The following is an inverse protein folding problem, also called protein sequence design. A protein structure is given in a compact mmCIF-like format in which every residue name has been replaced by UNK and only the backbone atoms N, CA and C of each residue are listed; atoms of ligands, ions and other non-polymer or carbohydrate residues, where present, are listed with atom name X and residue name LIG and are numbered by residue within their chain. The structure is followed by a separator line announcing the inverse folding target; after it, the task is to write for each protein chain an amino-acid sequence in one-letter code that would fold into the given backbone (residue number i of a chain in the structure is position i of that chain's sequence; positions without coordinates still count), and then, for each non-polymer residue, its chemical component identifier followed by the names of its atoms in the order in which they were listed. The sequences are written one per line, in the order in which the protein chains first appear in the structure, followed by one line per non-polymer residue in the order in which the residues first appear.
data_IF_392625873863
#
_entry.id   IF_392625873863
#
_cell.length_a   1.000
_cell.length_b   1.000
_cell.length_c   1.000
_cell.angle_alpha   90.00
_cell.angle_beta   90.00
_cell.angle_gamma   90.00
#
_symmetry.space_group_name_H-M   'P 1'
#
loop_
_entity.id
_entity.type
_entity.pdbx_description
1 polymer ?
#
# COMPACT_ATOMS: atom_id res chain seq x y z
N UNK A 1 8.80 8.67 20.38
CA UNK A 1 9.03 8.77 19.07
C UNK A 1 10.21 8.65 18.71
N UNK A 2 9.98 7.10 17.93
CA UNK A 2 10.93 5.81 16.69
C UNK A 2 11.86 7.81 16.07
N UNK A 3 13.19 7.74 16.03
CA UNK A 3 14.21 7.97 15.24
C UNK A 3 13.60 7.64 13.91
N UNK A 4 13.76 8.20 13.01
CA UNK A 4 13.80 8.62 11.21
C UNK A 4 14.83 7.22 11.48
N UNK A 5 15.75 6.31 11.70
CA UNK A 5 16.67 5.35 11.73
C UNK A 5 15.43 4.01 12.46
N UNK A 6 14.66 4.03 13.39
CA UNK A 6 13.77 3.23 14.15
C UNK A 6 12.66 3.15 13.29
N UNK A 7 12.27 4.26 12.20
CA UNK A 7 10.86 4.10 11.69
C UNK A 7 11.76 3.65 10.62
N UNK A 8 12.23 3.61 9.72
CA UNK A 8 12.95 2.63 8.83
C UNK A 8 13.31 1.39 8.90
N UNK A 9 13.52 1.08 10.25
CA UNK A 9 14.16 -0.45 10.34
C UNK A 9 12.68 -1.38 11.28
N UNK A 10 11.56 -0.38 11.59
CA UNK A 10 10.26 -0.49 11.93
C UNK A 10 9.94 -1.12 10.51
N UNK A 11 9.67 -0.36 9.12
CA UNK A 11 9.29 -0.85 8.14
C UNK A 11 9.90 -1.74 7.19
N UNK A 12 10.98 -2.51 7.36
CA UNK A 12 11.33 -3.60 7.28
C UNK A 12 11.30 -4.80 8.36
N UNK A 13 10.67 -4.86 9.17
CA UNK A 13 10.36 -5.37 10.36
C UNK A 13 9.51 -6.62 9.38
N UNK A 14 8.16 -6.16 9.05
CA UNK A 14 7.68 -7.06 8.56
C UNK A 14 8.09 -8.31 7.14
N UNK A 15 9.29 -7.93 6.03
CA UNK A 15 9.69 -8.82 5.61
C UNK A 15 10.18 -9.97 5.90
N UNK A 16 10.82 -9.45 7.44
CA UNK A 16 11.68 -10.92 8.06
C UNK A 16 10.91 -11.76 8.95
N UNK A 17 9.78 -11.40 8.62
CA UNK A 17 8.53 -12.32 9.25
C UNK A 17 7.88 -13.22 8.23
N UNK A 18 7.93 -12.90 6.79
CA UNK A 18 7.79 -13.67 5.72
C UNK A 18 9.18 -14.00 4.80
N UNK A 19 9.69 -15.34 5.33
CA UNK A 19 10.89 -15.84 4.66
C UNK A 19 10.74 -15.69 2.92
N UNK A 20 9.42 -16.11 2.83
CA UNK A 20 9.26 -16.31 1.00
C UNK A 20 8.82 -14.78 0.70
N UNK A 21 8.88 -13.93 1.03
CA UNK A 21 8.96 -12.47 0.59
C UNK A 21 10.52 -11.84 0.83
N UNK A 22 11.16 -12.39 1.69
CA UNK A 22 12.67 -12.08 1.69
C UNK A 22 13.31 -12.24 0.55
N UNK A 23 13.78 -10.38 0.44
CA UNK A 23 14.76 -10.24 -0.62
C UNK A 23 15.90 -9.33 -0.31
N UNK A 24 16.95 -10.03 0.38
CA UNK A 24 17.53 -8.95 0.64
C UNK A 24 18.69 -7.39 -0.20
N UNK A 25 18.51 -7.81 -1.07
CA UNK A 25 18.81 -7.11 -1.97
C UNK A 25 17.98 -6.02 -2.30
N UNK A 26 16.70 -6.23 -2.56
CA UNK A 26 15.97 -5.20 -2.69
C UNK A 26 15.15 -4.39 -1.34
N UNK A 27 15.59 -5.01 -0.22
CA UNK A 27 15.70 -4.28 1.47
C UNK A 27 16.62 -3.63 1.38
N UNK A 28 17.92 -3.99 0.86
CA UNK A 28 19.23 -2.62 1.12
C UNK A 28 18.98 -1.39 -0.01
N UNK A 29 18.19 -1.68 -1.01
CA UNK A 29 17.89 -0.88 -1.86
C UNK A 29 17.27 0.28 -1.72
N UNK A 30 16.00 -0.23 -0.98
CA UNK A 30 14.99 0.42 -0.06
C UNK A 30 15.35 1.26 0.90
N UNK A 31 16.42 0.58 2.09
CA UNK A 31 16.79 0.97 2.69
C UNK A 31 17.60 2.52 3.06
N UNK A 32 18.73 2.36 1.27
CA UNK A 32 19.77 3.07 0.79
C UNK A 32 18.78 4.41 -0.02
N UNK A 33 17.70 4.53 -0.33
CA UNK A 33 16.84 5.40 -0.94
C UNK A 33 15.85 5.97 0.21
N UNK A 34 15.75 5.32 1.40
CA UNK A 34 14.77 5.68 2.14
C UNK A 34 15.79 6.91 3.06
N UNK A 35 17.31 6.41 3.29
CA UNK A 35 18.02 7.20 4.22
C UNK A 35 18.51 8.07 3.35
N UNK A 36 18.70 8.60 2.16
CA UNK A 36 18.56 9.68 0.71
C UNK A 36 17.78 10.79 1.48
N UNK A 37 16.45 10.35 1.61
CA UNK A 37 15.09 10.96 1.78
C UNK A 37 15.20 11.50 3.82
N UNK A 38 15.77 10.85 4.46
CA UNK A 38 15.73 11.01 5.40
C UNK A 38 17.00 12.11 5.94
N UNK A 39 17.69 12.38 5.35
CA UNK A 39 19.01 13.11 5.14
C UNK A 39 18.73 14.88 4.54
N UNK A 40 17.80 15.04 3.95
CA UNK A 40 17.09 15.85 3.46
C UNK A 40 15.47 15.52 3.51
N UNK A 41 14.43 15.99 4.31
CA UNK A 41 13.05 15.52 4.23
C UNK A 41 12.51 16.37 4.07
N UNK A 42 12.33 16.12 2.60
CA UNK A 42 11.03 16.98 1.58
C UNK A 42 10.45 16.27 0.59
N UNK A 43 9.53 17.58 0.24
CA UNK A 43 8.77 16.26 -0.94
C UNK A 43 9.96 16.31 -2.34
N UNK A 44 11.17 17.31 -2.78
CA UNK A 44 11.42 17.42 -3.71
C UNK A 44 12.58 16.40 -4.00
N UNK A 45 13.25 15.97 -2.44
CA UNK A 45 13.98 14.58 -2.00
C UNK A 45 13.26 13.10 -2.41
N UNK A 46 12.58 13.37 -1.87
CA UNK A 46 11.08 12.35 -2.23
C UNK A 46 10.94 11.93 -3.57
N UNK A 47 10.09 12.82 -3.64
CA UNK A 47 9.85 12.42 -5.25
C UNK A 47 10.74 12.20 -6.29
N UNK A 48 11.79 12.86 -6.43
CA UNK A 48 13.26 12.14 -7.14
C UNK A 48 13.40 10.67 -7.18
N UNK A 49 13.04 10.13 -5.72
CA UNK A 49 13.20 8.79 -5.85
C UNK A 49 11.89 7.99 -5.49
N UNK A 50 10.99 8.71 -6.80
CA UNK A 50 9.68 7.83 -7.46
C UNK A 50 9.59 7.73 -8.44
N UNK A 51 8.41 6.63 -9.26
CA UNK A 51 8.31 6.15 -10.21
C UNK A 51 6.83 6.03 -9.94
N UNK A 52 6.08 6.47 -11.55
CA UNK A 52 5.07 6.11 -11.51
C UNK A 52 5.07 4.32 -12.44
N UNK A 53 4.24 3.67 -11.40
CA UNK A 53 3.77 1.96 -12.43
C UNK A 53 2.55 1.75 -12.81
N UNK A 54 2.70 1.65 -13.95
CA UNK A 54 1.13 1.02 -14.74
C UNK A 54 0.73 -0.28 -14.40
N UNK A 55 -0.88 -0.18 -13.69
CA UNK A 55 -0.94 -1.56 -13.77
C UNK A 55 -2.32 -1.94 -13.75
N UNK A 56 -2.71 -3.27 -13.78
CA UNK A 56 -3.71 -3.44 -14.38
C UNK A 56 -4.85 -3.62 -13.51
N UNK A 57 -5.80 -3.48 -13.65
CA UNK A 57 -7.39 -3.37 -13.07
C UNK A 57 -8.40 -3.68 -13.92
N UNK A 58 -8.78 -4.25 -12.83
CA UNK A 58 -10.61 -4.24 -12.82
C UNK A 58 -11.49 -3.42 -12.63
N UNK A 59 -12.60 -2.79 -13.64
CA UNK A 59 -13.55 -1.23 -13.16
C UNK A 59 -14.89 -2.22 -13.34
N UNK A 60 -15.54 -1.68 -12.18
CA UNK A 60 -17.17 -2.00 -12.72
C UNK A 60 -17.80 -0.61 -13.40
N UNK A 61 -18.34 -1.51 -14.11
CA UNK A 61 -19.21 -0.57 -15.66
C UNK A 61 -20.59 -1.04 -15.36
N UNK A 62 -21.53 -0.37 -14.95
CA UNK A 62 -22.98 -1.16 -15.15
C UNK A 62 -22.58 -2.63 -13.95
N UNK A 63 -21.93 -2.72 -13.27
CA UNK A 63 -22.08 -4.26 -12.74
C UNK A 63 -21.27 -4.60 -13.13
N UNK A 64 -20.61 -4.69 -14.08
CA UNK A 64 -19.80 -5.47 -15.33
C UNK A 64 -18.08 -5.37 -14.85
N UNK A 65 -17.66 -6.38 -14.81
CA UNK A 65 -16.06 -6.16 -14.73
C UNK A 65 -15.66 -6.02 -16.09
N UNK A 66 -14.68 -4.82 -16.13
CA UNK A 66 -14.23 -4.01 -17.71
C UNK A 66 -12.96 -3.96 -17.17
N UNK A 67 -12.01 -4.91 -17.66
CA UNK A 67 -10.39 -4.61 -17.68
C UNK A 67 -9.88 -2.73 -18.42
N UNK A 68 -9.01 -2.43 -17.51
CA UNK A 68 -8.23 -0.87 -17.76
C UNK A 68 -7.02 -0.71 -16.79
N UNK A 69 -6.12 0.24 -17.01
CA UNK A 69 -5.19 0.36 -16.28
C UNK A 69 -4.65 1.68 -15.18
N UNK A 70 -4.25 1.57 -14.46
CA UNK A 70 -4.34 2.70 -13.35
C UNK A 70 -2.58 2.62 -13.10
N UNK A 71 -2.38 3.99 -12.96
CA UNK A 71 -0.83 4.22 -12.32
C UNK A 71 -0.63 4.87 -10.78
N UNK A 72 -0.03 4.21 -10.38
CA UNK A 72 0.04 4.39 -8.81
C UNK A 72 1.84 4.87 -8.76
N UNK A 73 2.08 5.94 -7.87
CA UNK A 73 3.56 6.54 -7.21
C UNK A 73 4.51 5.82 -6.43
N UNK A 74 5.08 5.11 -6.68
CA UNK A 74 6.32 4.40 -5.41
C UNK A 74 7.87 4.63 -5.41
N UNK A 75 7.78 4.13 -4.58
CA UNK A 75 9.81 4.11 -4.30
C UNK A 75 10.20 3.72 -5.26
N UNK A 76 11.10 3.38 -6.90
CA UNK A 76 11.68 3.12 -7.39
C UNK A 76 12.20 1.78 -7.75
N UNK A 77 12.67 1.20 -6.48
CA UNK A 77 13.36 -0.23 -6.19
C UNK A 77 12.15 -0.97 -5.79
N UNK A 78 10.86 -0.74 -5.19
CA UNK A 78 9.75 -1.51 -5.52
C UNK A 78 8.83 -1.61 -6.37
N UNK A 79 9.17 -1.16 -7.80
CA UNK A 79 8.05 -1.14 -8.61
C UNK A 79 7.87 -2.28 -9.53
N UNK A 80 8.87 -3.00 -9.15
CA UNK A 80 8.51 -4.70 -9.80
C UNK A 80 7.79 -5.13 -9.35
N UNK A 81 8.16 -5.53 -7.48
CA UNK A 81 7.16 -5.66 -6.60
C UNK A 81 5.51 -5.31 -6.50
N UNK A 82 5.42 -3.84 -6.82
CA UNK A 82 4.60 -3.48 -6.87
C UNK A 82 3.42 -3.61 -8.27
N UNK A 83 4.35 -3.78 -9.61
CA UNK A 83 3.83 -4.45 -10.81
C UNK A 83 3.35 -5.87 -10.51
N UNK A 84 4.19 -6.87 -9.85
CA UNK A 84 3.63 -8.01 -9.93
C UNK A 84 2.62 -8.73 -8.77
N UNK A 85 2.44 -7.42 -7.63
CA UNK A 85 1.15 -7.52 -7.11
C UNK A 85 -0.11 -7.21 -7.40
N UNK A 86 -0.20 -6.33 -8.26
CA UNK A 86 -1.59 -5.61 -9.08
C UNK A 86 -1.89 -6.81 -10.13
N UNK A 87 -0.76 -7.63 -10.97
CA UNK A 87 -1.06 -8.42 -12.42
C UNK A 87 -1.45 -9.60 -11.30
N UNK A 88 -0.81 -10.07 -10.00
CA UNK A 88 -1.91 -11.40 -9.10
C UNK A 88 -2.85 -10.44 -8.90
N UNK A 89 -3.46 -9.72 -8.44
CA UNK A 89 -4.74 -9.18 -7.87
C UNK A 89 -5.33 -9.49 -9.28
N UNK A 90 -5.03 -8.70 -10.30
CA UNK A 90 -6.13 -8.74 -11.79
C UNK A 90 -6.26 -10.10 -12.16
N UNK A 91 -5.34 -10.95 -11.99
CA UNK A 91 -5.01 -12.76 -12.64
C UNK A 91 -6.26 -13.56 -11.42
N UNK A 92 -6.67 -13.35 -10.17
CA UNK A 92 -6.91 -13.60 -9.20
C UNK A 92 -8.42 -14.08 -9.48
N UNK A 93 -8.94 -14.88 -9.24
CA UNK A 93 -10.57 -15.50 -9.09
C UNK A 93 -11.53 -14.31 -8.57
N UNK A 94 -11.19 -13.66 -7.93
CA UNK A 94 -12.33 -12.73 -7.53
C UNK A 94 -12.15 -11.36 -8.42
N UNK A 95 -11.09 -11.14 -9.40
CA UNK A 95 -11.09 -10.07 -10.52
C UNK A 95 -11.67 -8.64 -9.49
N UNK A 96 -10.87 -8.35 -8.49
CA UNK A 96 -11.41 -7.15 -7.22
C UNK A 96 -11.03 -6.12 -8.12
N UNK A 97 -12.26 -5.50 -8.37
CA UNK A 97 -12.44 -4.36 -9.01
C UNK A 97 -11.53 -3.07 -7.90
N UNK A 98 -10.61 -2.03 -8.82
CA UNK A 98 -9.95 -1.12 -7.92
C UNK A 98 -10.90 0.15 -8.78
N UNK A 99 -11.21 1.02 -7.90
CA UNK A 99 -11.62 2.38 -8.14
C UNK A 99 -11.05 3.39 -8.32
N UNK A 100 -10.22 2.95 -7.11
CA UNK A 100 -8.96 4.24 -6.77
C UNK A 100 -8.05 3.24 -6.39
N UNK A 101 -6.41 3.79 -6.72
CA UNK A 101 -5.34 3.80 -5.96
C UNK A 101 -4.29 4.95 -5.97
N UNK A 102 -3.35 4.85 -4.79
CA UNK A 102 -2.30 5.46 -4.21
C UNK A 102 -1.41 5.58 -3.43
N UNK A 103 -0.63 6.05 -3.86
CA UNK A 103 0.82 5.71 -3.26
C UNK A 103 1.65 6.70 -2.54
N UNK A 104 2.35 7.30 -3.36
CA UNK A 104 3.43 8.22 -2.75
C UNK A 104 2.84 9.75 -2.59
N UNK A 105 2.71 10.11 -1.39
CA UNK A 105 2.52 11.26 -1.20
C UNK A 105 2.89 12.15 0.04
N UNK A 106 3.60 13.55 -0.38
CA UNK A 106 4.15 13.87 1.10
C UNK A 106 3.36 14.62 1.68
N UNK A 107 3.42 13.95 3.73
CA UNK A 107 2.74 14.35 4.31
C UNK A 107 3.59 15.09 5.23
N UNK A 108 3.24 15.96 6.20
CA UNK A 108 3.51 17.08 7.07
C UNK A 108 4.29 16.58 8.07
N UNK A 109 4.05 15.30 8.63
CA UNK A 109 4.63 14.58 9.49
C UNK A 109 5.74 13.82 8.43
N UNK A 110 6.23 14.09 7.56
CA UNK A 110 7.31 13.50 6.86
C UNK A 110 7.60 11.89 7.01
N UNK A 111 8.51 11.74 7.15
CA UNK A 111 8.78 9.86 7.00
C UNK A 111 8.32 9.55 8.32
N UNK A 112 7.26 9.90 9.24
CA UNK A 112 6.15 9.38 9.83
C UNK A 112 4.97 8.59 9.14
N UNK A 113 4.42 8.86 7.91
CA UNK A 113 4.11 8.14 6.90
C UNK A 113 5.01 7.47 6.05
N UNK A 114 4.41 6.12 5.73
CA UNK A 114 5.20 5.78 4.55
C UNK A 114 4.55 6.14 3.24
N UNK A 115 3.64 6.70 3.27
CA UNK A 115 3.20 7.08 1.82
C UNK A 115 4.01 8.36 1.19
N UNK A 116 5.05 9.16 2.74
CA UNK A 116 6.15 9.71 2.45
C UNK A 116 7.41 9.31 2.00
N UNK A 117 7.37 8.15 1.99
CA UNK A 117 8.81 7.50 1.36
C UNK A 117 8.08 6.57 0.22
N UNK A 118 7.01 6.40 0.04
CA UNK A 118 6.52 5.77 -1.70
C UNK A 118 6.78 4.44 -1.22
N UNK A 119 6.59 3.56 0.23
CA UNK A 119 6.06 2.30 0.69
C UNK A 119 5.05 1.79 1.33
N UNK A 120 3.72 2.86 0.56
CA UNK A 120 2.37 2.57 0.95
C UNK A 120 1.55 2.69 0.28
N UNK A 121 0.38 1.92 -0.22
CA UNK A 121 -0.47 2.17 -1.38
C UNK A 121 -1.93 1.87 -0.53
N UNK A 122 -2.58 2.64 -0.90
CA UNK A 122 -4.30 3.01 -0.39
C UNK A 122 -5.13 2.24 -1.51
N UNK A 123 -5.87 1.60 -1.21
CA UNK A 123 -6.66 1.07 -2.37
C UNK A 123 -8.46 1.06 -2.05
N UNK A 124 -9.11 2.02 -3.16
CA UNK A 124 -10.41 2.21 -2.83
C UNK A 124 -10.90 2.86 -1.11
N UNK A 125 -10.35 3.91 -0.73
CA UNK A 125 -10.05 4.60 0.47
C UNK A 125 -12.11 4.88 0.56
N UNK A 126 -12.93 4.85 -0.16
CA UNK A 126 -14.42 5.23 0.31
C UNK A 126 -14.80 4.18 0.73
N UNK A 127 -14.31 2.80 0.31
CA UNK A 127 -14.92 1.29 0.97
C UNK A 127 -14.03 0.78 1.53
N UNK A 128 -12.93 1.20 2.06
CA UNK A 128 -12.07 1.06 2.70
C UNK A 128 -11.65 2.32 4.13
N UNK A 129 -12.50 2.24 4.68
CA UNK A 129 -11.92 3.49 5.59
C UNK A 129 -11.31 3.06 6.43
N UNK A 130 -10.24 4.04 7.18
CA UNK A 130 -9.79 3.93 8.41
C UNK A 130 -10.62 4.47 9.82
N UNK A 131 -10.63 3.78 10.49
CA UNK A 131 -11.57 3.81 11.94
C UNK A 131 -10.62 3.82 12.66
N UNK A 132 -10.95 4.67 13.67
CA UNK A 132 -10.59 5.53 14.97
C UNK A 132 -10.57 3.46 16.05
N UNK A 133 -9.34 4.07 17.09
CA UNK A 133 -9.46 2.76 18.32
C UNK A 133 -10.59 2.78 18.74
N UNK A 134 -11.79 3.37 18.56
CA UNK A 134 -12.88 2.73 19.34
C UNK A 134 -13.31 1.77 18.52
N UNK A 135 -13.22 1.71 17.20
CA UNK A 135 -13.31 0.57 16.71
C UNK A 135 -14.84 0.91 15.64
N UNK A 136 -14.95 2.29 16.04
CA UNK A 136 -16.41 2.78 15.28
C UNK A 136 -16.01 3.78 14.19
N UNK A 137 -15.52 4.85 15.23
CA UNK A 137 -15.79 5.85 14.34
C UNK A 137 -14.69 5.93 13.15
N UNK A 138 -15.40 6.30 12.10
CA UNK A 138 -14.59 6.39 10.58
C UNK A 138 -13.63 7.98 10.36
N UNK A 139 -12.95 7.95 10.19
CA UNK A 139 -11.47 8.82 9.95
C UNK A 139 -11.59 9.19 8.56
N UNK A 140 -11.63 8.55 8.05
CA UNK A 140 -11.25 8.66 6.93
C UNK A 140 -11.98 7.34 5.76
N UNK A 141 -12.79 8.11 4.65
CA UNK A 141 -13.28 6.66 4.02
C UNK A 141 -14.91 6.95 4.66
N UNK A 142 -15.50 5.75 4.21
CA UNK A 142 -17.00 5.82 4.39
C UNK A 142 -17.30 4.44 5.65
N UNK A 143 -17.74 3.71 4.66
CA UNK A 143 -18.29 2.00 5.63
C UNK A 143 -17.43 1.16 4.54
N UNK A 144 -16.84 0.16 5.28
CA UNK A 144 -16.44 -0.91 5.59
C UNK A 144 -17.49 -2.52 5.22
N UNK A 145 -18.01 -2.93 4.15
CA UNK A 145 -19.13 -3.94 4.04
C UNK A 145 -18.72 -5.49 2.71
N UNK A 146 -17.19 -5.75 3.14
CA UNK A 146 -17.13 -6.92 2.62
C UNK A 146 -17.72 -7.49 1.99
N UNK A 147 -18.15 -8.87 0.75
CA UNK A 147 -19.28 -9.28 0.68
C UNK A 147 -20.78 -8.22 0.28
N UNK A 148 -20.66 -6.94 0.52
CA UNK A 148 -22.01 -6.33 -0.18
C UNK A 148 -21.30 -5.60 -1.22
N UNK A 149 -20.07 -4.64 0.01
CA UNK A 149 -19.58 -3.89 -1.47
C UNK A 149 -18.56 -3.98 -2.15
N UNK A 150 -18.41 -4.52 -3.43
CA UNK A 150 -17.63 -5.18 -4.23
C UNK A 150 -16.63 -4.38 -4.31
N UNK A 151 -15.94 -2.95 -3.81
CA UNK A 151 -14.72 -2.37 -3.65
C UNK A 151 -14.23 -2.52 -2.03
N UNK A 152 -15.23 -2.91 -1.15
CA UNK A 152 -14.43 -3.47 -0.05
C UNK A 152 -13.71 -5.10 0.23
N UNK A 153 -12.27 -4.44 0.90
CA UNK A 153 -11.25 -5.87 0.71
C UNK A 153 -11.51 -6.76 1.90
N UNK A 154 -11.97 -7.94 1.40
CA UNK A 154 -12.41 -8.96 2.65
C UNK A 154 -10.80 -9.49 2.99
N UNK A 155 -11.01 -10.40 4.16
CA UNK A 155 -10.07 -10.97 4.90
C UNK A 155 -9.51 -11.89 4.15
N UNK A 156 -10.55 -12.04 3.55
CA UNK A 156 -10.01 -13.77 2.76
C UNK A 156 -9.70 -13.01 0.71
N UNK A 157 -9.85 -11.75 0.48
CA UNK A 157 -9.15 -11.34 -0.82
C UNK A 157 -8.04 -11.47 -1.26
N UNK A 158 -8.24 -11.84 -2.69
CA UNK A 158 -6.96 -11.71 -3.48
C UNK A 158 -5.64 -10.89 -3.41
N UNK A 159 -6.16 -9.43 -2.75
CA UNK A 159 -5.55 -8.32 -2.54
C UNK A 159 -4.89 -8.57 -1.38
N UNK A 160 -5.64 -8.94 -0.36
CA UNK A 160 -4.65 -9.39 1.26
C UNK A 160 -3.62 -10.39 1.02
N UNK A 161 -4.41 -11.20 -0.15
CA UNK A 161 -3.21 -12.50 -0.41
C UNK A 161 -2.34 -11.99 -1.41
N UNK A 162 -2.75 -11.17 -1.94
CA UNK A 162 -1.06 -10.55 -3.09
C UNK A 162 -0.02 -10.26 -2.47
N UNK A 163 -0.38 -8.73 -1.89
CA UNK A 163 0.07 -8.57 -0.95
C UNK A 163 0.96 -9.01 -0.01
N UNK A 164 0.14 -9.94 1.26
CA UNK A 164 0.80 -10.99 1.76
C UNK A 164 2.26 -12.04 1.40
N UNK A 165 1.51 -12.24 0.38
CA UNK A 165 2.48 -12.91 -0.35
C UNK A 165 4.39 -12.46 -0.95
N UNK A 166 4.11 -10.89 -1.01
CA UNK A 166 5.17 -9.96 -1.00
C UNK A 166 5.78 -10.01 0.06
N UNK A 167 5.27 -9.99 1.35
CA UNK A 167 5.57 -9.39 2.51
C UNK A 167 4.97 -8.27 3.33
N UNK A 168 4.25 -7.69 2.41
CA UNK A 168 3.16 -6.18 3.03
C UNK A 168 2.51 -6.32 3.76
N UNK A 169 2.33 -5.36 4.79
CA UNK A 169 1.34 -5.21 5.74
C UNK A 169 0.19 -4.76 5.63
N UNK A 170 -1.34 -5.28 6.07
CA UNK A 170 -2.54 -4.89 5.90
C UNK A 170 -2.91 -4.06 7.38
N UNK A 171 -2.94 -2.50 6.74
CA UNK A 171 -3.71 -1.86 7.70
C UNK A 171 -4.59 -1.96 8.99
N UNK A 172 -5.53 -3.17 8.63
CA UNK A 172 -6.91 -3.79 9.11
C UNK A 172 -6.12 -3.99 10.46
N UNK A 173 -4.78 -4.97 10.89
CA UNK A 173 -4.10 -5.25 11.55
C UNK A 173 -3.67 -3.74 12.62
N UNK A 174 -3.92 -2.78 12.18
CA UNK A 174 -3.81 -1.41 12.92
C UNK A 174 -4.21 -1.41 14.39
N UNK A 175 -3.89 -0.68 15.11
CA UNK A 175 -4.62 -0.17 16.57
C UNK A 175 -5.68 1.01 16.21
N UNK A 176 -5.72 1.89 14.94
CA UNK A 176 -6.46 2.57 14.29
C UNK A 176 -6.30 2.15 13.18
N UNK A 177 -7.43 0.94 12.76
CA UNK A 177 -7.70 -0.21 11.86
C UNK A 177 -7.74 0.73 10.37
N UNK A 178 -7.03 0.51 9.30
CA UNK A 178 -6.62 1.23 8.03
C UNK A 178 -6.64 0.40 6.89
N UNK A 179 -8.42 0.33 6.89
CA UNK A 179 -8.76 -1.06 5.64
C UNK A 179 -8.14 -0.74 4.31
N UNK A 180 -7.75 0.32 3.69
CA UNK A 180 -7.22 0.50 2.48
C UNK A 180 -5.87 0.72 2.66
N UNK A 181 -5.11 0.60 2.95
CA UNK A 181 -3.35 0.77 3.89
C UNK A 181 -2.65 -0.80 3.53
N UNK A 182 -1.87 -0.65 2.97
CA UNK A 182 -1.17 -1.79 2.44
C UNK A 182 0.61 -1.23 2.34
N UNK A 183 1.27 -1.52 3.10
CA UNK A 183 2.67 -1.18 3.68
C UNK A 183 3.88 -2.30 3.52
N UNK A 184 5.38 -1.61 2.61
CA UNK A 184 6.15 -2.82 2.53
C UNK A 184 6.72 -3.00 3.55
#
# INVERSE_FOLDING_TARGET
YLSEIDKAAYHYSSKYYNWDAYNPDEIAKVREQVDRIAANPCDATASAEMVSVEIPVWRLRNGQKVAGTAHVQVLSSIANDVKEIFTEIYNGPEQFPIESVGGYNWRSNGLGSNHSSGTAIDINPDANPQIDVDGTTVLVGNKWEPGVNPYSIGRDSDVVKAFGKHGWNWGAGFSRADMMHFDY
#
